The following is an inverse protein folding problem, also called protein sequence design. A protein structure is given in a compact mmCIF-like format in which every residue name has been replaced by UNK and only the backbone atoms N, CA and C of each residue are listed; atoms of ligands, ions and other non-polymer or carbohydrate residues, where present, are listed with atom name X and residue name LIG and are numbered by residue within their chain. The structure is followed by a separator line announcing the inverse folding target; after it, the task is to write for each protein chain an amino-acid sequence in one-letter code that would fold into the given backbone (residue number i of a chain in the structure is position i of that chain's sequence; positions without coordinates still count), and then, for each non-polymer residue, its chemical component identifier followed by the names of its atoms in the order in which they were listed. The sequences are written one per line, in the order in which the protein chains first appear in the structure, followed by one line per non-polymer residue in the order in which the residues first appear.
data_IF_491619076534
#
_entry.id   IF_491619076534
#
_cell.length_a   1.000
_cell.length_b   1.000
_cell.length_c   1.000
_cell.angle_alpha   90.00
_cell.angle_beta   90.00
_cell.angle_gamma   90.00
#
_symmetry.space_group_name_H-M   'P 1'
#
loop_
_entity.id
_entity.type
_entity.pdbx_description
1 polymer ?
#
# COMPACT_ATOMS: atom_id res chain seq x y z
N UNK A 1 23.12 5.77 18.50
CA UNK A 1 22.18 4.92 17.85
C UNK A 1 21.77 5.14 16.45
N UNK A 2 21.80 4.57 15.25
CA UNK A 2 21.64 5.30 14.24
C UNK A 2 19.90 4.83 14.48
N UNK A 3 18.92 5.49 13.42
CA UNK A 3 17.96 5.17 13.46
C UNK A 3 17.90 3.87 13.00
N UNK A 4 16.81 3.06 13.30
CA UNK A 4 16.24 1.74 12.49
C UNK A 4 15.79 2.28 11.09
N UNK A 5 15.94 1.08 9.63
CA UNK A 5 15.09 1.52 8.43
C UNK A 5 13.35 1.18 9.00
N UNK A 6 13.09 1.55 8.21
CA UNK A 6 11.59 1.50 8.55
C UNK A 6 10.74 0.95 7.18
N UNK A 7 10.04 -0.15 7.76
CA UNK A 7 9.03 -1.09 6.93
C UNK A 7 7.64 -0.96 6.86
N UNK A 8 7.11 0.08 5.85
CA UNK A 8 5.53 0.32 5.99
C UNK A 8 4.91 -0.77 5.10
N UNK A 9 3.61 -1.15 6.25
CA UNK A 9 3.00 -2.10 5.32
C UNK A 9 1.34 -1.85 6.18
N UNK A 10 0.02 -2.28 5.56
CA UNK A 10 -1.02 -2.54 6.00
C UNK A 10 -1.67 -3.70 5.66
N UNK A 11 -2.53 -4.10 6.82
CA UNK A 11 -2.88 -5.43 6.67
C UNK A 11 -4.11 -5.33 5.54
N UNK A 12 -4.79 -4.27 5.27
CA UNK A 12 -5.62 -4.42 3.98
C UNK A 12 -5.25 -4.69 2.72
N UNK A 13 -3.46 -4.40 2.26
CA UNK A 13 -3.22 -5.14 1.14
C UNK A 13 -3.50 -6.73 1.08
N UNK A 14 -3.20 -7.47 1.86
CA UNK A 14 -3.51 -8.94 1.23
C UNK A 14 -5.29 -8.98 1.35
N UNK A 15 -5.79 -8.03 1.95
CA UNK A 15 -7.27 -8.22 1.19
C UNK A 15 -7.56 -7.50 -0.50
N UNK A 16 -6.92 -6.85 -0.55
CA UNK A 16 -6.81 -6.72 -2.41
C UNK A 16 -7.08 -8.64 -3.08
N UNK A 17 -8.22 -8.66 -3.38
CA UNK A 17 -8.66 -9.90 -3.78
C UNK A 17 -8.87 -9.83 -5.42
N UNK A 18 -7.90 -10.30 -6.28
CA UNK A 18 -7.56 -10.42 -8.13
C UNK A 18 -8.15 -11.36 -8.43
N UNK A 19 -8.50 -12.82 -7.53
CA UNK A 19 -8.15 -13.88 -7.95
C UNK A 19 -7.27 -14.64 -8.54
N UNK A 20 -7.38 -15.33 -10.17
CA UNK A 20 -6.23 -15.72 -10.55
C UNK A 20 -4.82 -14.88 -11.01
N UNK A 21 -5.28 -13.50 -11.04
CA UNK A 21 -4.24 -12.45 -11.37
C UNK A 21 -2.82 -12.68 -11.06
N UNK A 22 -1.82 -12.49 -11.98
CA UNK A 22 -0.24 -12.71 -11.40
C UNK A 22 0.05 -11.32 -9.89
N UNK A 23 -0.81 -10.67 -10.25
CA UNK A 23 -0.95 -9.29 -9.07
C UNK A 23 -2.10 -9.79 -7.99
N UNK A 24 -1.18 -10.59 -7.34
CA UNK A 24 -1.96 -11.02 -5.82
C UNK A 24 -1.35 -10.95 -4.66
N UNK A 25 -2.06 -10.85 -3.63
CA UNK A 25 -1.42 -11.30 -1.72
C UNK A 25 -0.40 -11.94 -1.62
N UNK A 26 -0.29 -13.19 -2.27
CA UNK A 26 0.48 -14.21 -2.51
C UNK A 26 2.17 -13.65 -2.63
N UNK A 27 2.49 -12.31 -3.32
CA UNK A 27 3.57 -11.83 -3.95
C UNK A 27 3.93 -10.95 -2.31
N UNK A 28 3.16 -10.11 -1.81
CA UNK A 28 3.59 -9.88 -0.41
C UNK A 28 3.93 -10.67 0.72
N UNK A 29 2.88 -11.93 0.71
CA UNK A 29 3.56 -12.67 2.16
C UNK A 29 4.51 -13.47 1.60
N UNK A 30 4.85 -13.92 0.06
CA UNK A 30 6.33 -14.27 0.19
C UNK A 30 7.14 -13.56 0.44
N UNK A 31 7.33 -11.99 0.62
CA UNK A 31 8.27 -11.41 1.19
C UNK A 31 8.63 -11.26 2.52
N UNK A 32 7.35 -11.53 3.39
CA UNK A 32 7.34 -10.92 4.39
C UNK A 32 7.40 -12.17 5.17
N UNK A 33 7.58 -13.66 4.67
CA UNK A 33 7.79 -14.56 4.98
C UNK A 33 9.24 -14.90 4.78
N UNK A 34 9.92 -14.59 3.56
CA UNK A 34 11.39 -14.62 3.46
C UNK A 34 12.15 -13.24 4.63
N UNK A 35 11.44 -12.02 4.75
CA UNK A 35 11.97 -11.24 5.52
C UNK A 35 12.03 -11.96 7.48
N UNK A 36 10.78 -11.96 7.51
CA UNK A 36 10.62 -12.45 8.39
C UNK A 36 11.32 -13.91 9.32
N UNK A 37 12.00 -14.80 8.12
CA UNK A 37 12.97 -15.86 8.41
C UNK A 37 14.37 -15.15 8.43
N UNK A 38 14.54 -14.05 8.04
CA UNK A 38 16.15 -12.87 8.52
C UNK A 38 15.69 -12.26 9.57
N UNK A 39 14.56 -12.07 10.38
CA UNK A 39 14.53 -11.07 11.32
C UNK A 39 14.39 -9.92 11.16
N UNK A 40 13.74 -9.81 10.03
CA UNK A 40 13.21 -8.13 9.19
C UNK A 40 14.58 -7.48 9.03
N UNK A 41 15.87 -8.20 8.88
CA UNK A 41 17.11 -7.35 8.71
C UNK A 41 17.02 -6.18 9.06
N UNK A 42 16.71 -5.79 10.28
CA UNK A 42 16.21 -5.03 11.44
C UNK A 42 15.68 -3.92 11.14
N UNK A 43 14.82 -3.76 10.02
CA UNK A 43 13.79 -2.97 9.80
C UNK A 43 12.66 -3.18 11.01
N UNK A 44 12.26 -1.78 11.34
CA UNK A 44 11.52 -1.60 12.28
C UNK A 44 9.99 -1.75 11.05
N UNK A 45 9.04 -2.05 11.86
CA UNK A 45 7.25 -2.22 11.10
C UNK A 45 6.58 -1.31 11.63
N UNK A 46 6.23 -0.71 10.62
CA UNK A 46 4.67 0.11 10.81
C UNK A 46 3.75 0.14 10.38
N UNK A 47 2.55 0.59 10.71
CA UNK A 47 1.32 0.65 9.83
C UNK A 47 2.04 2.06 8.87
N UNK A 48 1.40 1.89 7.67
CA UNK A 48 1.10 2.53 6.75
C UNK A 48 -0.39 3.60 7.11
N UNK A 49 -0.12 4.69 7.29
CA UNK A 49 -1.69 5.60 7.04
C UNK A 49 -2.32 5.78 6.39
N UNK A 50 -3.49 5.68 6.08
CA UNK A 50 -4.33 6.55 5.06
C UNK A 50 -3.88 7.44 4.54
N UNK A 51 -4.07 7.36 3.16
CA UNK A 51 -3.76 8.83 2.30
C UNK A 51 -4.86 10.15 2.45
N UNK A 52 -4.18 11.15 2.70
CA UNK A 52 -5.18 12.59 2.92
C UNK A 52 -5.86 12.26 1.55
N UNK A 53 -7.42 12.67 1.15
CA UNK A 53 -7.72 12.87 0.41
C UNK A 53 -7.25 14.15 -0.77
N UNK A 54 -6.45 15.18 0.25
CA UNK A 54 -6.35 16.14 -0.64
C UNK A 54 -4.80 15.86 -1.43
N UNK A 55 -4.13 14.96 -0.93
CA UNK A 55 -2.80 14.44 -2.13
C UNK A 55 -3.31 13.50 -2.78
N UNK A 56 -4.40 12.87 -2.98
CA UNK A 56 -4.84 12.42 -3.97
C UNK A 56 -4.85 13.19 -4.96
N UNK A 57 -6.24 14.54 -4.65
CA UNK A 57 -6.43 14.95 -5.91
C UNK A 57 -5.72 15.90 -5.98
N UNK A 58 -4.54 16.13 -5.42
CA UNK A 58 -3.16 16.96 -6.20
C UNK A 58 -2.49 16.57 -7.55
N UNK A 59 -3.26 15.03 -7.50
CA UNK A 59 -2.48 14.02 -8.41
C UNK A 59 -3.66 13.36 -9.84
N UNK A 60 -4.59 13.39 -8.55
CA UNK A 60 -5.61 12.30 -9.59
C UNK A 60 -6.94 13.72 -9.65
N UNK A 61 -8.22 13.57 -10.72
CA UNK A 61 -8.94 14.66 -11.08
C UNK A 61 -10.17 14.14 -9.60
N UNK A 62 -11.03 14.66 -9.07
CA UNK A 62 -12.23 14.10 -8.39
C UNK A 62 -12.93 13.21 -8.91
N UNK A 63 -13.53 13.05 -9.69
CA UNK A 63 -13.76 12.23 -10.35
C UNK A 63 -13.71 11.04 -10.82
N UNK A 64 -11.95 10.90 -10.89
CA UNK A 64 -11.57 9.49 -11.14
C UNK A 64 -11.52 9.02 -9.90
N UNK A 65 -11.01 9.75 -8.43
CA UNK A 65 -10.78 8.96 -7.40
C UNK A 65 -12.44 8.59 -7.01
N UNK A 66 -13.53 9.14 -7.37
CA UNK A 66 -14.94 8.45 -6.86
C UNK A 66 -14.82 7.48 -7.74
N UNK A 67 -14.70 7.64 -9.04
CA UNK A 67 -15.02 6.30 -9.49
C UNK A 67 -14.22 4.91 -9.54
N UNK A 68 -13.11 5.04 -9.26
CA UNK A 68 -12.62 3.99 -8.28
C UNK A 68 -13.31 3.29 -6.61
N UNK A 69 -13.74 4.46 -6.11
CA UNK A 69 -14.35 4.24 -5.14
C UNK A 69 -15.84 3.25 -5.29
N UNK A 70 -16.34 3.86 -6.21
CA UNK A 70 -17.69 3.42 -6.57
C UNK A 70 -17.67 2.21 -7.19
N UNK A 71 -16.00 1.86 -8.26
CA UNK A 71 -15.93 0.46 -8.42
C UNK A 71 -16.32 -0.50 -7.44
N UNK A 72 -14.76 -0.23 -6.28
CA UNK A 72 -14.74 -0.97 -5.68
C UNK A 72 -16.09 -1.14 -4.57
N UNK A 73 -16.72 -0.11 -4.51
CA UNK A 73 -18.40 -0.06 -3.64
C UNK A 73 -19.44 -1.52 -4.29
N UNK A 74 -18.97 -1.56 -5.67
CA UNK A 74 -19.55 -2.59 -6.33
C UNK A 74 -19.30 -4.04 -6.33
N UNK A 75 -18.43 -4.02 -5.47
CA UNK A 75 -17.54 -5.52 -5.32
C UNK A 75 -16.11 -5.76 -5.88
N UNK A 76 -16.30 -7.35 -6.39
CA UNK A 76 -15.19 -7.59 -7.61
C UNK A 76 -15.59 -7.20 -9.10
N UNK A 77 -14.48 -6.63 -9.50
CA UNK A 77 -14.80 -6.28 -10.91
C UNK A 77 -13.34 -5.96 -11.64
N UNK A 78 -13.80 -4.61 -12.77
CA UNK A 78 -12.47 -4.95 -13.72
C UNK A 78 -12.61 -3.16 -14.14
N UNK A 79 -11.57 -2.03 -13.54
CA UNK A 79 -11.59 -1.14 -13.89
C UNK A 79 -11.27 -0.78 -15.54
N UNK A 80 -10.58 -1.41 -15.95
CA UNK A 80 -9.33 -2.01 -17.42
C UNK A 80 -9.36 -3.45 -17.64
N UNK A 81 -8.94 -3.92 -18.72
CA UNK A 81 -8.69 -4.91 -18.91
C UNK A 81 -7.96 -5.87 -18.50
N UNK A 82 -7.02 -5.35 -17.31
CA UNK A 82 -5.85 -5.81 -16.85
C UNK A 82 -5.83 -5.32 -15.39
N UNK A 83 -6.74 -4.69 -15.05
CA UNK A 83 -6.78 -3.94 -13.43
C UNK A 83 -8.04 -4.26 -12.86
N UNK A 84 -7.73 -6.02 -12.06
CA UNK A 84 -8.72 -6.13 -11.18
C UNK A 84 -9.08 -5.29 -9.70
N UNK A 85 -10.32 -5.32 -9.10
CA UNK A 85 -10.58 -4.51 -8.38
C UNK A 85 -11.85 -5.84 -7.43
N UNK A 86 -12.17 -5.36 -5.99
CA UNK A 86 -12.49 -5.93 -5.16
C UNK A 86 -13.40 -4.80 -3.85
N UNK A 87 -14.38 -5.18 -2.89
CA UNK A 87 -14.90 -4.53 -2.12
C UNK A 87 -13.59 -3.76 -1.19
N UNK A 88 -12.50 -4.97 -0.96
CA UNK A 88 -11.07 -4.33 -0.08
C UNK A 88 -10.67 -3.31 -0.36
N UNK A 89 -10.13 -3.11 -2.06
CA UNK A 89 -9.57 -2.79 -3.39
C UNK A 89 -9.15 -0.90 -2.68
N UNK A 90 -10.26 -0.47 -2.29
CA UNK A 90 -9.91 0.96 -2.22
C UNK A 90 -9.29 1.35 -1.13
N UNK A 91 -9.54 0.53 -0.02
CA UNK A 91 -9.06 0.86 1.10
C UNK A 91 -6.77 0.39 1.37
N UNK A 92 -6.94 -0.71 0.37
CA UNK A 92 -5.62 -1.25 0.23
C UNK A 92 -5.18 0.02 -0.70
N UNK A 93 -5.51 0.53 -1.99
CA UNK A 93 -4.78 1.66 -2.35
C UNK A 93 -4.81 2.94 -1.54
N UNK A 94 -5.71 3.22 -0.51
CA UNK A 94 -5.39 4.48 0.19
C UNK A 94 -4.29 3.99 1.18
N UNK A 95 -4.24 2.99 1.99
CA UNK A 95 -2.79 2.35 2.60
C UNK A 95 -1.66 2.16 1.97
N UNK A 96 -1.42 2.02 0.66
CA UNK A 96 -0.79 1.97 -0.58
C UNK A 96 -0.03 3.36 -0.66
N UNK A 97 -1.06 4.12 -1.00
CA UNK A 97 -0.56 5.83 -1.02
C UNK A 97 0.04 6.32 -0.05
N UNK A 98 -0.68 6.29 1.08
CA UNK A 98 -0.58 6.82 2.80
C UNK A 98 1.14 6.22 2.80
N UNK A 99 1.24 5.22 2.81
CA UNK A 99 2.96 4.09 2.94
C UNK A 99 3.82 4.66 2.28
N UNK A 100 3.28 5.12 0.93
CA UNK A 100 4.06 5.98 0.22
C UNK A 100 4.36 7.52 0.44
N UNK A 101 4.05 7.97 0.63
CA UNK A 101 3.99 9.59 1.10
C UNK A 101 4.65 9.59 2.72
N UNK A 102 4.03 8.66 3.48
CA UNK A 102 4.83 8.74 5.05
C UNK A 102 6.34 8.18 4.77
N UNK A 103 6.76 7.41 4.14
CA UNK A 103 8.00 6.60 3.38
C UNK A 103 8.95 7.89 3.29
N UNK A 104 8.57 8.70 2.47
CA UNK A 104 9.04 10.14 1.97
C UNK A 104 9.17 11.10 2.84
N UNK A 105 8.10 11.63 3.58
CA UNK A 105 8.18 12.14 4.85
C UNK A 105 9.55 12.07 5.49
N UNK A 106 9.47 11.03 6.38
CA UNK A 106 10.82 9.96 7.17
C UNK A 106 11.88 10.62 6.80
N UNK A 107 11.88 10.34 5.37
CA UNK A 107 13.25 10.07 4.71
C UNK A 107 13.47 11.62 4.78
N UNK A 108 12.96 12.59 4.24
CA UNK A 108 13.29 13.63 3.99
C UNK A 108 13.32 15.04 5.00
N UNK A 109 13.03 14.51 6.29
CA UNK A 109 12.98 14.83 7.87
C UNK A 109 14.01 14.60 8.74
N UNK A 110 14.84 13.60 7.66
CA UNK A 110 16.01 13.04 8.44
C UNK A 110 15.85 11.93 9.43
N UNK A 111 14.85 11.17 9.52
CA UNK A 111 14.14 10.30 10.48
C UNK A 111 15.15 8.94 10.04
N UNK A 112 14.90 8.76 9.43
CA UNK A 112 15.44 7.73 8.89
C UNK A 112 16.32 7.28 7.37
N UNK A 113 17.28 6.43 7.65
CA UNK A 113 18.16 6.74 6.55
C UNK A 113 17.61 6.03 5.11
N UNK A 114 17.29 5.28 5.48
CA UNK A 114 16.40 4.34 4.00
C UNK A 114 14.93 3.69 4.82
N UNK A 115 13.99 3.22 4.03
CA UNK A 115 12.91 3.24 4.09
C UNK A 115 12.25 1.96 2.82
N UNK A 116 11.08 1.25 3.54
CA UNK A 116 10.45 0.71 2.41
C UNK A 116 8.99 0.33 2.70
N UNK A 117 8.35 0.70 1.26
CA UNK A 117 6.52 0.68 1.47
C UNK A 117 6.33 -0.33 0.98
N UNK A 118 5.29 -1.36 1.24
CA UNK A 118 5.10 -2.72 0.85
C UNK A 118 3.54 -2.80 1.02
N UNK A 119 3.24 -3.53 -0.18
CA UNK A 119 1.42 -3.19 -0.69
C UNK A 119 1.39 -3.70 -1.70
#
# INVERSE_FOLDING_TARGET
MAPAPVWLEHPSSVRHDTGAHPERAARIEAIERELSARDWLGFERIASPPVDRAVLEAVHPVAYIASIEQACAGGAGFLDMDTVVSADSFEAALHAAGGAVRMVELLLDGIVPYAFSAH
#
